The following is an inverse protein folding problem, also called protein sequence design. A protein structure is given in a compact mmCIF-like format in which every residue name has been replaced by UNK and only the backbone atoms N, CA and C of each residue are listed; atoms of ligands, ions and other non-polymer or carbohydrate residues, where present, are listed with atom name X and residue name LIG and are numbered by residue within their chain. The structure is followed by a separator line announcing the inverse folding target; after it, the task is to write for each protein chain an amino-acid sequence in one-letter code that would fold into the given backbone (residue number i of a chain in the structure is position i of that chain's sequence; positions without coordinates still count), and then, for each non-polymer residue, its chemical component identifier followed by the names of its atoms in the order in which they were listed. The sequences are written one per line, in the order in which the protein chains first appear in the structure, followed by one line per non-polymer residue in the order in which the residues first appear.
data_IF_050049768667
#
_entry.id   IF_050049768667
#
_cell.length_a   1.000
_cell.length_b   1.000
_cell.length_c   1.000
_cell.angle_alpha   90.00
_cell.angle_beta   90.00
_cell.angle_gamma   90.00
#
_symmetry.space_group_name_H-M   'P 1'
#
loop_
_entity.id
_entity.type
_entity.pdbx_description
1 polymer ?
2 polymer ?
3 non-polymer ?
4 non-polymer ?
5 non-polymer ?
6 non-polymer ?
7 water ?
#
# COMPACT_ATOMS: atom_id res chain seq x y z
N UNK A 1 -8.15 11.07 -20.01
CA UNK A 1 -6.84 11.74 -20.21
C UNK A 1 -6.16 11.34 -21.50
N UNK A 2 -4.82 11.38 -21.49
CA UNK A 2 -4.02 11.07 -22.67
C UNK A 2 -4.18 9.61 -23.08
N UNK A 3 -4.65 8.74 -22.19
CA UNK A 3 -4.89 7.34 -22.55
C UNK A 3 -6.32 7.09 -23.03
N UNK A 4 -7.15 8.13 -23.13
CA UNK A 4 -8.55 7.92 -23.47
C UNK A 4 -8.77 7.29 -24.82
N UNK A 5 -7.82 7.43 -25.73
CA UNK A 5 -7.97 6.90 -27.07
C UNK A 5 -7.42 5.50 -27.22
N UNK A 6 -6.80 4.94 -26.20
CA UNK A 6 -6.22 3.61 -26.29
C UNK A 6 -7.18 2.56 -25.73
N UNK A 7 -7.28 1.44 -26.44
CA UNK A 7 -8.09 0.31 -25.98
C UNK A 7 -7.69 -0.16 -24.58
N UNK A 8 -8.68 -0.54 -23.80
CA UNK A 8 -8.42 -1.10 -22.48
C UNK A 8 -7.42 -2.25 -22.55
N UNK A 9 -7.63 -3.21 -23.46
CA UNK A 9 -6.75 -4.36 -23.51
C UNK A 9 -5.33 -3.95 -23.87
N UNK A 10 -5.20 -2.93 -24.73
CA UNK A 10 -3.88 -2.43 -25.11
C UNK A 10 -3.18 -1.76 -23.94
N UNK A 11 -3.92 -1.05 -23.11
CA UNK A 11 -3.35 -0.44 -21.92
C UNK A 11 -2.83 -1.50 -20.96
N UNK A 12 -3.61 -2.56 -20.74
CA UNK A 12 -3.17 -3.65 -19.87
C UNK A 12 -1.92 -4.32 -20.45
N UNK A 13 -1.93 -4.58 -21.76
CA UNK A 13 -0.77 -5.21 -22.38
C UNK A 13 0.47 -4.33 -22.21
N UNK A 14 0.31 -3.03 -22.44
CA UNK A 14 1.45 -2.13 -22.31
C UNK A 14 1.89 -1.95 -20.86
N UNK A 15 0.96 -2.01 -19.92
CA UNK A 15 1.37 -2.02 -18.51
C UNK A 15 2.29 -3.19 -18.22
N UNK A 16 1.98 -4.37 -18.76
CA UNK A 16 2.82 -5.53 -18.51
C UNK A 16 4.19 -5.38 -19.17
N UNK A 17 4.22 -4.79 -20.38
CA UNK A 17 5.50 -4.50 -21.04
C UNK A 17 6.31 -3.49 -20.23
N UNK A 18 5.65 -2.46 -19.72
CA UNK A 18 6.34 -1.45 -18.92
C UNK A 18 6.93 -2.07 -17.67
N UNK A 19 6.19 -2.98 -17.04
CA UNK A 19 6.73 -3.71 -15.90
C UNK A 19 8.01 -4.44 -16.28
N UNK A 20 8.00 -5.17 -17.40
CA UNK A 20 9.18 -5.92 -17.81
C UNK A 20 10.36 -4.99 -18.05
N UNK A 21 10.10 -3.78 -18.53
CA UNK A 21 11.11 -2.80 -18.83
C UNK A 21 11.46 -1.93 -17.63
N UNK A 22 10.83 -2.17 -16.48
CA UNK A 22 11.03 -1.38 -15.26
C UNK A 22 10.74 0.10 -15.49
N UNK A 23 9.72 0.35 -16.30
CA UNK A 23 9.24 1.70 -16.61
C UNK A 23 7.96 1.93 -15.82
N UNK A 24 8.12 2.18 -14.52
CA UNK A 24 6.96 2.15 -13.62
C UNK A 24 6.08 3.38 -13.76
N UNK A 25 6.65 4.53 -14.14
CA UNK A 25 5.81 5.69 -14.41
C UNK A 25 4.89 5.43 -15.60
N UNK A 26 5.44 4.85 -16.67
CA UNK A 26 4.61 4.44 -17.81
C UNK A 26 3.57 3.43 -17.35
N UNK A 27 3.99 2.43 -16.59
CA UNK A 27 3.07 1.40 -16.13
C UNK A 27 1.90 2.02 -15.37
N UNK A 28 2.18 2.98 -14.49
CA UNK A 28 1.12 3.61 -13.72
C UNK A 28 0.19 4.42 -14.62
N UNK A 29 0.74 5.13 -15.61
CA UNK A 29 -0.11 5.87 -16.53
C UNK A 29 -1.00 4.95 -17.35
N UNK A 30 -0.47 3.81 -17.79
CA UNK A 30 -1.30 2.85 -18.50
C UNK A 30 -2.41 2.31 -17.61
N UNK A 31 -2.09 1.97 -16.36
CA UNK A 31 -3.11 1.39 -15.49
C UNK A 31 -4.13 2.44 -15.06
N UNK A 32 -3.71 3.70 -14.89
CA UNK A 32 -4.69 4.76 -14.66
C UNK A 32 -5.65 4.85 -15.83
N UNK A 33 -5.11 4.80 -17.05
CA UNK A 33 -5.97 4.79 -18.23
C UNK A 33 -6.93 3.63 -18.23
N UNK A 34 -6.46 2.45 -17.83
CA UNK A 34 -7.34 1.29 -17.78
C UNK A 34 -8.45 1.47 -16.75
N UNK A 35 -8.10 1.98 -15.56
CA UNK A 35 -9.13 2.23 -14.55
C UNK A 35 -10.17 3.20 -15.09
N UNK A 36 -9.72 4.25 -15.76
CA UNK A 36 -10.62 5.28 -16.25
C UNK A 36 -11.55 4.78 -17.36
N UNK A 37 -11.36 3.57 -17.88
CA UNK A 37 -12.35 3.01 -18.78
C UNK A 37 -13.67 2.71 -18.08
N UNK A 38 -13.69 2.67 -16.76
CA UNK A 38 -14.92 2.53 -16.03
C UNK A 38 -15.33 1.12 -15.69
N UNK A 39 -14.62 0.12 -16.18
CA UNK A 39 -14.95 -1.26 -15.85
C UNK A 39 -14.21 -1.64 -14.57
N UNK A 40 -14.76 -2.59 -13.84
CA UNK A 40 -14.05 -3.14 -12.70
C UNK A 40 -12.74 -3.80 -13.16
N UNK A 41 -11.77 -3.88 -12.25
CA UNK A 41 -10.48 -4.52 -12.50
C UNK A 41 -10.51 -5.95 -11.98
N UNK A 42 -9.91 -6.85 -12.75
CA UNK A 42 -9.71 -8.21 -12.29
C UNK A 42 -8.61 -8.25 -11.21
N UNK A 43 -8.45 -9.43 -10.60
CA UNK A 43 -7.40 -9.57 -9.59
C UNK A 43 -6.02 -9.23 -10.18
N UNK A 44 -5.72 -9.77 -11.36
CA UNK A 44 -4.42 -9.51 -11.95
C UNK A 44 -4.24 -8.03 -12.24
N UNK A 45 -5.31 -7.38 -12.69
CA UNK A 45 -5.23 -5.97 -13.05
C UNK A 45 -5.08 -5.10 -11.80
N UNK A 46 -5.77 -5.45 -10.70
CA UNK A 46 -5.57 -4.73 -9.44
C UNK A 46 -4.12 -4.83 -9.00
N UNK A 47 -3.51 -6.01 -9.16
CA UNK A 47 -2.11 -6.16 -8.79
C UNK A 47 -1.19 -5.32 -9.68
N UNK A 48 -1.48 -5.24 -10.99
CA UNK A 48 -0.70 -4.38 -11.86
C UNK A 48 -0.81 -2.92 -11.43
N UNK A 49 -2.02 -2.47 -11.09
CA UNK A 49 -2.20 -1.09 -10.64
C UNK A 49 -1.35 -0.83 -9.41
N UNK A 50 -1.39 -1.76 -8.46
CA UNK A 50 -0.64 -1.58 -7.22
C UNK A 50 0.87 -1.62 -7.46
N UNK A 51 1.34 -2.59 -8.26
CA UNK A 51 2.77 -2.66 -8.55
C UNK A 51 3.25 -1.34 -9.14
N UNK A 52 2.48 -0.81 -10.09
CA UNK A 52 2.92 0.40 -10.78
C UNK A 52 3.07 1.56 -9.82
N UNK A 53 2.01 1.86 -9.07
CA UNK A 53 2.04 3.03 -8.20
C UNK A 53 2.94 2.81 -7.00
N UNK A 54 3.06 1.57 -6.53
CA UNK A 54 3.94 1.34 -5.39
C UNK A 54 5.38 1.62 -5.77
N UNK A 55 5.78 1.23 -6.99
CA UNK A 55 7.14 1.52 -7.43
C UNK A 55 7.36 3.01 -7.65
N UNK A 56 6.38 3.71 -8.23
CA UNK A 56 6.52 5.16 -8.42
C UNK A 56 6.67 5.85 -7.06
N UNK A 57 5.72 5.60 -6.15
CA UNK A 57 5.80 6.29 -4.87
C UNK A 57 7.01 5.81 -4.08
N UNK A 58 7.45 4.58 -4.32
CA UNK A 58 8.60 4.08 -3.58
C UNK A 58 9.86 4.87 -3.90
N UNK A 59 10.04 5.23 -5.17
CA UNK A 59 11.19 6.04 -5.52
C UNK A 59 11.08 7.43 -4.92
N UNK A 60 9.86 7.97 -4.87
CA UNK A 60 9.65 9.28 -4.29
C UNK A 60 9.90 9.27 -2.79
N UNK A 61 9.41 8.24 -2.09
CA UNK A 61 9.63 8.11 -0.66
C UNK A 61 11.11 8.00 -0.35
N UNK A 62 11.84 7.20 -1.12
CA UNK A 62 13.27 7.04 -0.87
C UNK A 62 13.98 8.37 -1.08
N UNK A 63 13.62 9.11 -2.13
CA UNK A 63 14.26 10.39 -2.38
C UNK A 63 13.89 11.40 -1.29
N UNK A 64 12.61 11.43 -0.90
CA UNK A 64 12.18 12.33 0.16
C UNK A 64 12.96 12.07 1.44
N UNK A 65 13.18 10.80 1.78
CA UNK A 65 13.92 10.49 3.01
C UNK A 65 15.34 10.99 2.94
N UNK A 66 16.00 10.84 1.79
CA UNK A 66 17.37 11.36 1.62
C UNK A 66 17.37 12.87 1.85
N UNK A 67 16.45 13.58 1.19
CA UNK A 67 16.44 15.03 1.24
C UNK A 67 16.05 15.52 2.64
N UNK A 68 15.09 14.87 3.28
CA UNK A 68 14.70 15.26 4.63
C UNK A 68 15.86 15.11 5.60
N UNK A 69 16.64 14.04 5.44
CA UNK A 69 17.80 13.84 6.31
C UNK A 69 18.83 14.95 6.11
N UNK A 70 19.12 15.31 4.86
CA UNK A 70 20.00 16.44 4.59
C UNK A 70 19.45 17.72 5.21
N UNK A 71 18.14 17.94 5.06
CA UNK A 71 17.54 19.16 5.59
C UNK A 71 17.66 19.21 7.11
N UNK A 72 17.40 18.08 7.77
CA UNK A 72 17.48 18.06 9.22
C UNK A 72 18.90 18.31 9.69
N UNK A 73 19.89 17.77 8.97
CA UNK A 73 21.29 18.01 9.34
C UNK A 73 21.66 19.47 9.15
N UNK A 74 21.19 20.09 8.08
CA UNK A 74 21.45 21.52 7.87
C UNK A 74 20.84 22.38 8.96
N UNK A 75 19.88 21.86 9.71
CA UNK A 75 19.22 22.62 10.77
C UNK A 75 19.70 22.16 12.15
N UNK A 83 21.05 28.46 2.66
CA UNK A 83 20.06 28.93 1.72
C UNK A 83 18.81 28.08 1.66
N UNK A 84 17.84 28.50 0.84
CA UNK A 84 16.54 27.82 0.80
C UNK A 84 16.52 26.55 -0.04
N UNK A 85 17.62 26.18 -0.69
CA UNK A 85 17.56 25.21 -1.76
C UNK A 85 17.20 23.81 -1.28
N UNK A 86 17.72 23.39 -0.12
CA UNK A 86 17.41 22.05 0.35
C UNK A 86 15.92 21.93 0.65
N UNK A 87 15.38 22.91 1.38
CA UNK A 87 13.95 22.92 1.67
C UNK A 87 13.14 22.96 0.39
N UNK A 88 13.51 23.83 -0.56
CA UNK A 88 12.77 23.94 -1.81
C UNK A 88 12.73 22.59 -2.52
N UNK A 89 13.86 21.91 -2.60
CA UNK A 89 13.90 20.68 -3.40
C UNK A 89 13.19 19.54 -2.66
N UNK A 90 13.35 19.47 -1.33
CA UNK A 90 12.55 18.52 -0.55
C UNK A 90 11.06 18.79 -0.78
N UNK A 91 10.66 20.06 -0.76
CA UNK A 91 9.26 20.41 -1.01
C UNK A 91 8.82 19.99 -2.41
N UNK A 92 9.70 20.13 -3.41
CA UNK A 92 9.34 19.74 -4.76
C UNK A 92 9.04 18.25 -4.83
N UNK A 93 9.94 17.44 -4.26
CA UNK A 93 9.74 16.00 -4.26
C UNK A 93 8.50 15.64 -3.45
N UNK A 94 8.35 16.28 -2.29
CA UNK A 94 7.19 16.04 -1.44
C UNK A 94 5.89 16.33 -2.18
N UNK A 95 5.84 17.44 -2.92
CA UNK A 95 4.62 17.80 -3.63
C UNK A 95 4.31 16.80 -4.74
N UNK A 96 5.35 16.30 -5.43
CA UNK A 96 5.12 15.28 -6.45
C UNK A 96 4.63 13.98 -5.83
N UNK A 97 5.21 13.60 -4.68
CA UNK A 97 4.76 12.43 -3.95
C UNK A 97 3.29 12.57 -3.54
N UNK A 98 2.93 13.72 -2.98
CA UNK A 98 1.54 13.95 -2.61
C UNK A 98 0.64 13.88 -3.82
N UNK A 99 1.11 14.39 -4.96
CA UNK A 99 0.30 14.30 -6.17
C UNK A 99 0.02 12.87 -6.61
N UNK A 100 1.03 12.00 -6.50
CA UNK A 100 0.81 10.60 -6.85
C UNK A 100 -0.18 9.97 -5.88
N UNK A 101 -0.02 10.23 -4.58
CA UNK A 101 -0.95 9.67 -3.62
C UNK A 101 -2.37 10.17 -3.88
N UNK A 102 -2.52 11.46 -4.15
CA UNK A 102 -3.84 12.01 -4.46
C UNK A 102 -4.42 11.36 -5.72
N UNK A 103 -3.57 11.07 -6.70
CA UNK A 103 -4.04 10.41 -7.92
C UNK A 103 -4.59 9.02 -7.60
N UNK A 104 -3.82 8.23 -6.83
CA UNK A 104 -4.28 6.90 -6.47
C UNK A 104 -5.58 6.97 -5.67
N UNK A 105 -5.60 7.86 -4.67
CA UNK A 105 -6.80 7.99 -3.85
C UNK A 105 -7.98 8.41 -4.69
N UNK A 106 -7.75 9.24 -5.70
CA UNK A 106 -8.82 9.64 -6.58
C UNK A 106 -9.38 8.49 -7.40
N UNK A 107 -8.51 7.61 -7.88
CA UNK A 107 -8.96 6.44 -8.62
C UNK A 107 -9.78 5.52 -7.71
N UNK A 108 -9.34 5.38 -6.47
CA UNK A 108 -10.07 4.53 -5.53
C UNK A 108 -11.44 5.12 -5.23
N UNK A 109 -11.52 6.45 -5.13
CA UNK A 109 -12.78 7.11 -4.83
C UNK A 109 -13.68 7.26 -6.05
N UNK A 110 -13.13 7.14 -7.26
CA UNK A 110 -13.89 7.41 -8.50
C UNK A 110 -13.46 6.38 -9.55
N UNK A 111 -13.97 5.14 -9.46
CA UNK A 111 -15.02 4.70 -8.54
C UNK A 111 -14.75 3.27 -8.12
N UNK A 112 -13.46 2.95 -7.93
CA UNK A 112 -13.09 1.55 -7.69
C UNK A 112 -13.72 1.00 -6.42
N UNK A 113 -13.64 1.74 -5.32
CA UNK A 113 -14.14 1.19 -4.05
C UNK A 113 -15.65 0.99 -4.10
N UNK A 114 -16.39 2.00 -4.59
CA UNK A 114 -17.84 1.89 -4.51
C UNK A 114 -18.38 0.75 -5.36
N UNK A 115 -17.67 0.33 -6.41
CA UNK A 115 -18.14 -0.77 -7.23
C UNK A 115 -17.59 -2.12 -6.79
N UNK A 116 -16.73 -2.14 -5.78
CA UNK A 116 -16.09 -3.37 -5.34
C UNK A 116 -16.97 -4.04 -4.29
N UNK A 117 -17.58 -5.16 -4.65
CA UNK A 117 -18.47 -5.86 -3.74
C UNK A 117 -17.88 -7.14 -3.18
N UNK A 118 -17.00 -7.78 -3.91
CA UNK A 118 -16.38 -9.01 -3.44
C UNK A 118 -15.29 -8.68 -2.43
N UNK A 119 -15.11 -9.54 -1.44
CA UNK A 119 -14.14 -9.27 -0.39
C UNK A 119 -12.74 -9.02 -0.95
N UNK A 120 -12.30 -9.85 -1.92
CA UNK A 120 -10.93 -9.71 -2.40
C UNK A 120 -10.69 -8.35 -3.03
N UNK A 121 -11.65 -7.84 -3.79
CA UNK A 121 -11.46 -6.53 -4.40
C UNK A 121 -11.61 -5.42 -3.38
N UNK A 122 -12.67 -5.47 -2.59
CA UNK A 122 -12.95 -4.39 -1.65
C UNK A 122 -11.83 -4.26 -0.61
N UNK A 123 -11.38 -5.39 -0.04
CA UNK A 123 -10.29 -5.33 0.93
C UNK A 123 -9.01 -4.81 0.29
N UNK A 124 -8.70 -5.29 -0.92
CA UNK A 124 -7.49 -4.83 -1.61
C UNK A 124 -7.50 -3.32 -1.80
N UNK A 125 -8.64 -2.76 -2.21
CA UNK A 125 -8.73 -1.32 -2.47
C UNK A 125 -8.74 -0.51 -1.18
N UNK A 126 -9.43 -0.99 -0.15
CA UNK A 126 -9.41 -0.26 1.12
C UNK A 126 -8.03 -0.30 1.74
N UNK A 127 -7.32 -1.43 1.61
CA UNK A 127 -5.93 -1.49 2.04
C UNK A 127 -5.10 -0.46 1.28
N UNK A 128 -5.26 -0.40 -0.04
CA UNK A 128 -4.54 0.61 -0.83
C UNK A 128 -4.86 2.01 -0.34
N UNK A 129 -6.13 2.29 -0.03
CA UNK A 129 -6.49 3.60 0.48
C UNK A 129 -5.74 3.90 1.77
N UNK A 130 -5.69 2.93 2.67
CA UNK A 130 -4.91 3.12 3.88
C UNK A 130 -3.45 3.36 3.59
N UNK A 131 -2.89 2.59 2.65
CA UNK A 131 -1.47 2.72 2.32
C UNK A 131 -1.13 4.12 1.82
N UNK A 132 -1.95 4.65 0.90
CA UNK A 132 -1.60 5.95 0.29
C UNK A 132 -1.86 7.10 1.26
N UNK A 133 -2.85 6.97 2.15
CA UNK A 133 -2.93 7.93 3.26
C UNK A 133 -1.72 7.77 4.18
N UNK A 134 -1.25 6.55 4.41
CA UNK A 134 -0.04 6.36 5.22
C UNK A 134 1.17 7.02 4.57
N UNK A 135 1.32 6.92 3.25
CA UNK A 135 2.43 7.60 2.59
C UNK A 135 2.29 9.13 2.72
N UNK A 136 1.05 9.65 2.62
CA UNK A 136 0.83 11.06 2.89
C UNK A 136 1.19 11.41 4.33
N UNK A 137 0.87 10.52 5.27
CA UNK A 137 1.16 10.80 6.67
C UNK A 137 2.66 10.86 6.93
N UNK A 138 3.46 10.07 6.20
CA UNK A 138 4.90 10.06 6.40
C UNK A 138 5.51 11.44 6.21
N UNK A 139 4.90 12.28 5.36
CA UNK A 139 5.44 13.60 5.04
C UNK A 139 4.62 14.73 5.62
N UNK A 140 3.54 14.41 6.32
CA UNK A 140 2.62 15.43 6.80
C UNK A 140 3.15 16.07 8.08
N UNK A 141 2.98 17.38 8.18
CA UNK A 141 3.40 18.15 9.35
C UNK A 141 2.42 19.22 9.76
N UNK A 142 1.36 19.48 9.00
CA UNK A 142 0.52 20.63 9.21
C UNK A 142 -0.72 20.33 10.04
N UNK A 143 -1.69 21.24 9.97
CA UNK A 143 -2.91 21.11 10.75
C UNK A 143 -3.78 19.93 10.32
N UNK A 144 -3.43 19.26 9.22
CA UNK A 144 -4.19 18.12 8.74
C UNK A 144 -3.44 16.80 8.92
N UNK A 145 -2.30 16.78 9.60
CA UNK A 145 -1.62 15.52 9.85
C UNK A 145 -2.53 14.57 10.61
N UNK A 146 -3.17 15.06 11.68
CA UNK A 146 -4.08 14.20 12.43
C UNK A 146 -5.18 13.66 11.54
N UNK A 147 -5.72 14.49 10.64
CA UNK A 147 -6.81 14.00 9.80
C UNK A 147 -6.32 13.00 8.78
N UNK A 148 -5.11 13.19 8.24
CA UNK A 148 -4.54 12.20 7.33
C UNK A 148 -4.36 10.87 8.03
N UNK A 149 -3.83 10.90 9.25
CA UNK A 149 -3.62 9.68 10.01
C UNK A 149 -4.95 8.99 10.27
N UNK A 150 -5.98 9.76 10.60
CA UNK A 150 -7.29 9.18 10.86
C UNK A 150 -7.86 8.55 9.60
N UNK A 151 -7.65 9.20 8.45
CA UNK A 151 -8.12 8.65 7.18
C UNK A 151 -7.47 7.30 6.89
N UNK A 152 -6.16 7.18 7.13
CA UNK A 152 -5.49 5.91 6.96
C UNK A 152 -6.07 4.87 7.90
N UNK A 153 -6.20 5.23 9.18
CA UNK A 153 -6.73 4.30 10.17
C UNK A 153 -8.12 3.82 9.77
N UNK A 154 -8.99 4.74 9.33
CA UNK A 154 -10.36 4.38 9.00
C UNK A 154 -10.42 3.41 7.84
N UNK A 155 -9.62 3.66 6.80
CA UNK A 155 -9.59 2.74 5.66
C UNK A 155 -9.08 1.36 6.06
N UNK A 156 -7.96 1.31 6.79
CA UNK A 156 -7.43 0.05 7.26
C UNK A 156 -8.44 -0.68 8.12
N UNK A 157 -9.14 0.05 9.00
CA UNK A 157 -10.09 -0.61 9.89
C UNK A 157 -11.25 -1.21 9.11
N UNK A 158 -11.80 -0.48 8.16
CA UNK A 158 -12.88 -1.06 7.35
C UNK A 158 -12.39 -2.30 6.61
N UNK A 159 -11.18 -2.25 6.06
CA UNK A 159 -10.63 -3.41 5.37
C UNK A 159 -10.43 -4.57 6.34
N UNK A 160 -9.94 -4.29 7.55
CA UNK A 160 -9.75 -5.35 8.53
C UNK A 160 -11.07 -6.01 8.87
N UNK A 161 -12.12 -5.20 9.08
CA UNK A 161 -13.39 -5.77 9.49
C UNK A 161 -13.93 -6.72 8.44
N UNK A 162 -13.84 -6.32 7.16
CA UNK A 162 -14.30 -7.19 6.08
C UNK A 162 -13.42 -8.44 5.99
N UNK A 163 -12.09 -8.26 6.05
CA UNK A 163 -11.18 -9.39 5.88
C UNK A 163 -11.41 -10.44 6.96
N UNK A 164 -11.71 -10.02 8.19
CA UNK A 164 -11.88 -11.00 9.26
C UNK A 164 -13.18 -11.77 9.09
N UNK A 165 -14.19 -11.14 8.50
CA UNK A 165 -15.47 -11.81 8.29
C UNK A 165 -15.48 -12.68 7.05
N UNK A 166 -14.75 -12.30 5.99
CA UNK A 166 -14.93 -12.90 4.68
C UNK A 166 -13.74 -13.69 4.15
N UNK A 167 -12.56 -13.60 4.75
CA UNK A 167 -11.38 -14.25 4.22
C UNK A 167 -10.74 -15.15 5.27
N UNK A 168 -10.09 -16.23 4.84
CA UNK A 168 -9.35 -17.05 5.80
C UNK A 168 -8.12 -16.33 6.29
N UNK A 169 -7.60 -16.69 7.47
CA UNK A 169 -6.47 -15.96 8.05
C UNK A 169 -5.18 -16.05 7.25
N UNK A 170 -5.08 -16.97 6.29
CA UNK A 170 -3.91 -17.10 5.44
C UNK A 170 -4.04 -16.34 4.13
N UNK A 171 -5.19 -15.74 3.84
CA UNK A 171 -5.38 -15.08 2.57
C UNK A 171 -4.31 -14.00 2.41
N UNK A 172 -3.56 -13.97 1.30
CA UNK A 172 -2.46 -13.00 1.20
C UNK A 172 -2.89 -11.55 1.26
N UNK A 173 -4.08 -11.23 0.78
CA UNK A 173 -4.56 -9.85 0.89
C UNK A 173 -4.82 -9.51 2.35
N UNK A 174 -5.50 -10.41 3.07
CA UNK A 174 -5.72 -10.21 4.49
C UNK A 174 -4.40 -10.07 5.24
N UNK A 175 -3.41 -10.93 4.93
CA UNK A 175 -2.12 -10.85 5.57
C UNK A 175 -1.40 -9.55 5.25
N UNK A 176 -1.38 -9.16 3.97
CA UNK A 176 -0.69 -7.92 3.62
C UNK A 176 -1.34 -6.70 4.24
N UNK A 177 -2.67 -6.74 4.37
CA UNK A 177 -3.39 -5.67 5.06
C UNK A 177 -2.99 -5.60 6.52
N UNK A 178 -3.03 -6.74 7.22
CA UNK A 178 -2.67 -6.73 8.64
C UNK A 178 -1.22 -6.28 8.83
N UNK A 179 -0.33 -6.76 7.97
CA UNK A 179 1.06 -6.30 8.01
C UNK A 179 1.13 -4.78 7.89
N UNK A 180 0.46 -4.21 6.88
CA UNK A 180 0.55 -2.77 6.67
C UNK A 180 -0.11 -1.98 7.79
N UNK A 181 -1.21 -2.48 8.35
CA UNK A 181 -1.85 -1.80 9.48
C UNK A 181 -0.92 -1.83 10.68
N UNK A 182 -0.21 -2.95 10.88
CA UNK A 182 0.77 -3.01 11.97
C UNK A 182 1.89 -1.98 11.75
N UNK A 183 2.36 -1.83 10.50
CA UNK A 183 3.36 -0.79 10.21
C UNK A 183 2.79 0.60 10.50
N UNK A 184 1.55 0.86 10.09
CA UNK A 184 0.89 2.11 10.44
C UNK A 184 0.95 2.35 11.95
N UNK A 185 0.59 1.34 12.75
CA UNK A 185 0.60 1.53 14.19
C UNK A 185 1.99 1.87 14.69
N UNK A 186 3.02 1.18 14.19
CA UNK A 186 4.37 1.34 14.70
C UNK A 186 5.00 2.64 14.24
N UNK A 187 4.88 2.94 12.95
CA UNK A 187 5.64 4.02 12.32
C UNK A 187 4.88 5.35 12.27
N UNK A 188 3.54 5.32 12.26
CA UNK A 188 2.72 6.52 12.04
C UNK A 188 2.00 6.92 13.31
N UNK A 189 1.35 5.95 13.97
CA UNK A 189 0.40 6.23 15.04
C UNK A 189 1.00 6.16 16.43
N UNK A 190 2.32 6.00 16.55
CA UNK A 190 2.96 5.99 17.87
C UNK A 190 2.34 4.93 18.77
N UNK A 191 2.06 3.77 18.18
CA UNK A 191 1.36 2.68 18.87
C UNK A 191 2.11 1.39 18.69
N UNK A 192 3.35 1.30 19.19
CA UNK A 192 4.13 0.07 18.96
C UNK A 192 3.52 -1.15 19.60
N UNK A 193 2.87 -1.02 20.75
CA UNK A 193 2.26 -2.19 21.36
C UNK A 193 1.14 -2.73 20.48
N UNK A 194 0.33 -1.86 19.91
CA UNK A 194 -0.73 -2.31 19.02
C UNK A 194 -0.13 -2.99 17.80
N UNK A 195 0.96 -2.43 17.28
CA UNK A 195 1.62 -3.02 16.12
C UNK A 195 2.08 -4.43 16.43
N UNK A 196 2.74 -4.61 17.56
CA UNK A 196 3.26 -5.92 17.94
C UNK A 196 2.12 -6.90 18.15
N UNK A 197 1.07 -6.47 18.87
CA UNK A 197 -0.07 -7.35 19.12
C UNK A 197 -0.71 -7.80 17.81
N UNK A 198 -0.92 -6.85 16.90
CA UNK A 198 -1.54 -7.19 15.62
C UNK A 198 -0.66 -8.14 14.82
N UNK A 199 0.64 -7.86 14.74
CA UNK A 199 1.51 -8.73 13.97
C UNK A 199 1.55 -10.14 14.55
N UNK A 200 1.60 -10.25 15.89
CA UNK A 200 1.67 -11.56 16.55
C UNK A 200 0.39 -12.36 16.34
N UNK A 201 -0.77 -11.74 16.59
CA UNK A 201 -2.01 -12.48 16.38
C UNK A 201 -2.20 -12.87 14.92
N UNK A 202 -1.85 -11.96 14.01
CA UNK A 202 -1.98 -12.27 12.59
C UNK A 202 -1.11 -13.47 12.24
N UNK A 203 0.15 -13.46 12.69
CA UNK A 203 1.08 -14.55 12.39
C UNK A 203 0.55 -15.86 12.92
N UNK A 204 0.15 -15.87 14.19
CA UNK A 204 -0.26 -17.10 14.84
C UNK A 204 -1.54 -17.66 14.21
N UNK A 205 -2.50 -16.80 13.86
CA UNK A 205 -3.72 -17.33 13.27
C UNK A 205 -3.49 -17.82 11.86
N UNK A 206 -2.57 -17.21 11.11
CA UNK A 206 -2.22 -17.73 9.81
C UNK A 206 -1.53 -19.07 9.94
N UNK A 207 -0.58 -19.18 10.88
CA UNK A 207 0.16 -20.43 11.04
C UNK A 207 -0.80 -21.60 11.28
N UNK A 208 -1.86 -21.38 12.05
CA UNK A 208 -2.81 -22.42 12.38
C UNK A 208 -3.73 -22.79 11.22
N UNK A 209 -3.74 -22.00 10.14
CA UNK A 209 -4.58 -22.26 8.98
C UNK A 209 -3.77 -22.76 7.77
N UNK A 210 -2.44 -22.84 7.91
CA UNK A 210 -1.63 -23.26 6.77
C UNK A 210 -1.95 -24.68 6.32
N UNK A 211 -2.40 -25.53 7.25
CA UNK A 211 -2.64 -26.93 6.92
C UNK A 211 -3.73 -27.11 5.89
N UNK A 212 -4.56 -26.09 5.65
CA UNK A 212 -5.65 -26.19 4.70
C UNK A 212 -5.22 -25.91 3.27
N UNK A 213 -3.98 -25.50 3.05
CA UNK A 213 -3.56 -24.89 1.80
C UNK A 213 -2.79 -25.86 0.92
N UNK A 214 -2.92 -25.66 -0.38
CA UNK A 214 -2.05 -26.28 -1.37
C UNK A 214 -0.62 -25.75 -1.24
N UNK A 215 0.31 -26.43 -1.91
CA UNK A 215 1.71 -26.02 -1.87
C UNK A 215 1.89 -24.59 -2.36
N UNK A 216 1.22 -24.23 -3.46
CA UNK A 216 1.41 -22.89 -4.01
C UNK A 216 0.80 -21.82 -3.10
N UNK A 217 -0.38 -22.07 -2.54
CA UNK A 217 -0.97 -21.10 -1.62
C UNK A 217 -0.16 -20.98 -0.34
N UNK A 218 0.39 -22.11 0.13
CA UNK A 218 1.28 -22.09 1.29
C UNK A 218 2.44 -21.15 1.07
N UNK A 219 3.07 -21.22 -0.11
CA UNK A 219 4.16 -20.32 -0.42
C UNK A 219 3.74 -18.87 -0.39
N UNK A 220 2.57 -18.55 -0.97
CA UNK A 220 2.08 -17.17 -0.97
C UNK A 220 1.90 -16.68 0.46
N UNK A 221 1.28 -17.49 1.31
CA UNK A 221 0.98 -17.04 2.66
C UNK A 221 2.23 -16.92 3.51
N UNK A 222 3.12 -17.93 3.44
CA UNK A 222 4.31 -17.89 4.27
C UNK A 222 5.25 -16.76 3.88
N UNK A 223 5.24 -16.33 2.62
CA UNK A 223 6.06 -15.17 2.26
C UNK A 223 5.66 -13.94 3.08
N UNK A 224 4.35 -13.69 3.22
CA UNK A 224 3.91 -12.53 3.99
C UNK A 224 4.15 -12.76 5.48
N UNK A 225 3.93 -13.99 5.95
CA UNK A 225 4.19 -14.29 7.36
C UNK A 225 5.64 -14.01 7.73
N UNK A 226 6.56 -14.26 6.82
CA UNK A 226 7.96 -13.97 7.11
C UNK A 226 8.20 -12.49 7.36
N UNK A 227 7.47 -11.62 6.65
CA UNK A 227 7.59 -10.19 6.88
C UNK A 227 7.06 -9.81 8.25
N UNK A 228 5.94 -10.42 8.68
CA UNK A 228 5.45 -10.20 10.04
C UNK A 228 6.51 -10.61 11.06
N UNK A 229 7.12 -11.77 10.86
CA UNK A 229 8.15 -12.24 11.79
C UNK A 229 9.35 -11.29 11.79
N UNK A 230 9.78 -10.84 10.60
CA UNK A 230 10.91 -9.91 10.54
C UNK A 230 10.61 -8.65 11.32
N UNK A 231 9.40 -8.12 11.16
CA UNK A 231 9.05 -6.92 11.91
C UNK A 231 9.02 -7.19 13.40
N UNK A 232 8.46 -8.31 13.83
CA UNK A 232 8.42 -8.62 15.25
C UNK A 232 9.82 -8.69 15.82
N UNK A 233 10.77 -9.25 15.06
CA UNK A 233 12.16 -9.28 15.51
C UNK A 233 12.73 -7.87 15.63
N UNK A 234 12.39 -6.99 14.68
CA UNK A 234 12.89 -5.62 14.72
C UNK A 234 12.28 -4.85 15.88
N UNK A 235 11.00 -5.11 16.18
CA UNK A 235 10.25 -4.31 17.13
C UNK A 235 10.38 -4.78 18.57
N UNK A 236 10.94 -5.96 18.82
CA UNK A 236 11.07 -6.50 20.17
C UNK A 236 12.53 -6.77 20.48
N UNK B 1 13.80 0.73 8.99
CA UNK B 1 12.37 0.86 8.81
C UNK B 1 11.69 -0.50 8.67
N UNK B 2 10.41 -0.51 8.99
CA UNK B 2 9.64 -1.74 8.99
C UNK B 2 9.37 -2.22 7.56
N UNK B 3 9.20 -3.53 7.41
CA UNK B 3 8.79 -4.13 6.15
C UNK B 3 7.29 -3.96 5.97
N UNK B 4 6.89 -3.56 4.77
CA UNK B 4 5.47 -3.54 4.45
C UNK B 4 5.19 -4.55 3.34
N UNK B 5 3.93 -4.68 2.97
CA UNK B 5 3.50 -5.73 2.05
C UNK B 5 4.08 -5.54 0.64
N UNK B 6 4.34 -6.62 -0.08
CA UNK B 6 4.53 -6.48 -1.52
C UNK B 6 3.25 -5.91 -2.14
N UNK B 7 3.41 -5.35 -3.33
CA UNK B 7 2.26 -4.77 -4.04
C UNK B 7 1.33 -5.85 -4.56
N UNK B 8 1.88 -6.93 -5.09
CA UNK B 8 1.07 -7.97 -5.72
C UNK B 8 0.70 -9.02 -4.68
N UNK B 9 -0.60 -9.28 -4.54
CA UNK B 9 -1.15 -10.22 -3.56
C UNK B 9 -2.17 -11.11 -4.23
N UNK B 10 -2.16 -12.39 -3.89
CA UNK B 10 -2.99 -13.35 -4.61
C UNK B 10 -4.26 -13.74 -3.85
X LIG C 1 30.84 27.62 9.87
X LIG D 1 -12.88 -0.50 -26.56
X LIG E 1 13.34 22.85 -6.49
X LIG F 1 -12.45 4.58 4.24
X LIG G 1 4.67 -3.45 26.46
X LIG H 1 -2.65 -6.76 -28.79
X LIG I 1 4.56 -11.95 22.29
X LIG I 1 5.55 -12.88 22.52
X LIG I 1 6.65 -12.94 21.68
X LIG I 1 6.75 -12.07 20.60
X LIG I 1 5.77 -11.13 20.37
X LIG I 1 4.68 -11.07 21.21
X LIG I 1 7.69 -12.86 18.60
X LIG I 1 6.40 -14.20 17.26
X LIG I 1 7.38 -14.19 16.28
X LIG I 1 8.56 -13.51 16.48
X LIG I 1 8.70 -12.82 17.67
X LIG I 1 3.41 -11.89 23.17
X LIG I 1 6.59 -13.54 18.39
X LIG I 1 7.90 -12.16 19.79
X LIG I 1 7.12 -15.08 14.76
X LIG I 1 10.18 -11.91 18.01
X LIG I 1 5.48 -13.46 23.24
X LIG I 1 7.32 -13.56 21.83
X LIG I 1 5.85 -10.54 19.65
X LIG I 1 4.00 -10.45 21.06
X LIG I 1 5.61 -14.66 17.12
X LIG I 1 9.22 -13.49 15.83
X LIG I 1 2.92 -12.60 23.27
X LIG I 1 3.22 -11.16 23.59
#
# INVERSE_FOLDING_TARGET
GAMGSMERASLIQKAKLAEQAERYEDMAAFMKGAVEKGEELSCEERNLLSVAYKNVVGGQRAAWRVLSSIEQKSNEEGSEEKGPEVREYREKVETELQGVCDTVLGLLDSHLIKEAGDAESRVFYLKMKGDYYRYLAEVATGDDKKRIIDSARSAYQEAMDISKKEMPPTNPIRLGLALNFSVFHYEIANSPEEAISLAKTTFDEAMADLHTLSEDSYKDSTLIMQLLRDNLTLWT
RSHSSPASLQ
MG MG
MG MG
CL CL
CL CL
CA CA
MG MG
8OE C02 C03 C04 C05 C06 C07 C09 C11 C12 C14 C15 N01 N10 O08 CL1 CL2 H031 H041 H061 H071 H111 H141 H012 H011
#
